data_IF_722619652547
#
_entry.id   IF_722619652547
#
_cell.length_a   1.000
_cell.length_b   1.000
_cell.length_c   1.000
_cell.angle_alpha   90.00
_cell.angle_beta   90.00
_cell.angle_gamma   90.00
#
_symmetry.space_group_name_H-M   'P 1'
#
loop_
_entity.id
_entity.type
_entity.pdbx_description
1 polymer ?
#
# COMPACT_ATOMS: atom_id res chain seq x y z
N UNK A 1 19.72 -19.28 -28.90
CA UNK A 1 20.06 -17.71 -29.03
C UNK A 1 19.19 -16.82 -30.29
N UNK A 2 18.37 -16.01 -29.42
CA UNK A 2 17.69 -15.14 -29.86
C UNK A 2 17.60 -14.29 -28.84
N UNK A 3 18.37 -12.81 -29.01
CA UNK A 3 19.03 -11.60 -28.41
C UNK A 3 17.91 -10.67 -28.58
N UNK A 4 16.45 -10.60 -27.81
CA UNK A 4 16.07 -9.36 -27.68
C UNK A 4 16.60 -7.92 -26.91
N UNK A 5 17.64 -7.48 -27.75
CA UNK A 5 18.08 -6.28 -27.53
C UNK A 5 17.19 -4.93 -27.44
N UNK A 6 16.07 -5.10 -26.88
CA UNK A 6 15.66 -3.31 -26.53
C UNK A 6 16.56 -2.66 -26.48
N UNK A 7 16.99 -1.27 -27.32
CA UNK A 7 17.44 -0.69 -27.42
C UNK A 7 17.31 0.67 -26.91
N UNK A 8 18.17 1.00 -25.84
CA UNK A 8 17.77 2.30 -24.80
C UNK A 8 18.05 3.23 -25.00
N UNK A 9 18.32 3.68 -26.57
CA UNK A 9 18.24 4.98 -27.22
C UNK A 9 17.48 5.41 -27.25
N UNK A 10 16.34 4.68 -27.83
CA UNK A 10 14.83 5.33 -27.94
C UNK A 10 13.97 6.19 -27.10
N UNK A 11 14.37 6.37 -26.26
CA UNK A 11 13.53 7.14 -25.14
C UNK A 11 13.96 8.65 -24.63
N UNK A 12 14.72 9.07 -25.23
CA UNK A 12 15.44 10.42 -25.14
C UNK A 12 15.30 11.61 -26.02
N UNK A 13 14.24 10.88 -27.29
CA UNK A 13 13.69 12.35 -27.94
C UNK A 13 12.81 12.74 -27.12
N UNK A 14 13.05 14.37 -26.47
CA UNK A 14 12.89 15.73 -26.43
C UNK A 14 11.00 15.63 -26.07
N UNK A 15 10.80 15.66 -24.74
CA UNK A 15 9.63 16.29 -24.27
C UNK A 15 9.92 17.73 -24.61
N UNK A 16 9.45 18.70 -25.40
CA UNK A 16 9.27 20.17 -25.38
C UNK A 16 8.44 20.80 -24.07
N UNK A 17 8.60 20.92 -22.78
CA UNK A 17 8.11 21.40 -21.75
C UNK A 17 7.74 23.24 -22.25
N UNK A 18 6.53 22.72 -22.85
CA UNK A 18 5.80 24.46 -23.25
C UNK A 18 6.10 25.01 -21.63
N UNK A 19 7.08 26.21 -21.15
CA UNK A 19 7.17 26.85 -19.97
C UNK A 19 5.87 27.26 -19.79
N UNK A 20 4.84 27.86 -20.53
CA UNK A 20 3.75 28.57 -20.77
C UNK A 20 2.56 28.11 -20.51
N UNK A 21 2.43 26.53 -20.37
CA UNK A 21 1.31 26.00 -20.16
C UNK A 21 1.10 25.78 -18.35
N UNK A 22 0.71 26.80 -17.50
CA UNK A 22 0.15 26.39 -16.56
C UNK A 22 -1.53 25.86 -16.38
N UNK A 23 -1.36 24.14 -16.72
CA UNK A 23 -2.10 23.19 -16.45
C UNK A 23 -2.68 23.34 -15.04
N UNK A 24 -3.83 24.02 -14.61
CA UNK A 24 -4.55 24.28 -13.42
C UNK A 24 -3.89 22.85 -12.73
N UNK A 25 -3.24 22.19 -11.93
CA UNK A 25 -3.22 21.03 -11.46
C UNK A 25 -4.76 20.57 -10.21
N UNK A 26 -5.43 20.10 -10.64
CA UNK A 26 -6.41 19.69 -9.85
C UNK A 26 -6.39 18.65 -8.64
N UNK A 27 -5.53 19.45 -7.80
CA UNK A 27 -5.62 18.39 -6.67
C UNK A 27 -6.61 17.53 -6.33
N UNK A 28 -7.95 17.77 -6.38
CA UNK A 28 -8.81 17.34 -5.86
C UNK A 28 -9.38 15.82 -6.66
N UNK A 29 -8.42 15.81 -8.35
CA UNK A 29 -8.71 14.88 -9.25
C UNK A 29 -8.19 14.00 -8.68
N UNK A 30 -7.22 13.92 -7.76
CA UNK A 30 -6.24 12.76 -7.57
C UNK A 30 -6.80 12.43 -6.50
N UNK A 31 -7.50 12.48 -5.30
CA UNK A 31 -7.98 12.24 -4.07
C UNK A 31 -9.39 11.11 -4.21
N UNK A 32 -9.44 11.12 -5.35
CA UNK A 32 -10.58 10.19 -5.69
C UNK A 32 -9.79 8.36 -5.18
N UNK A 33 -10.46 8.74 -4.18
CA UNK A 33 -10.15 7.08 -3.17
C UNK A 33 -11.12 5.86 -3.90
N UNK A 34 -10.39 6.14 -5.00
CA UNK A 34 -11.26 4.57 -5.66
C UNK A 34 -10.29 3.30 -4.22
N UNK A 35 -11.03 2.87 -3.93
CA UNK A 35 -10.27 1.54 -2.99
C UNK A 35 -9.29 0.74 -4.13
N UNK A 36 -8.12 0.87 -3.58
CA UNK A 36 -6.99 0.10 -4.82
C UNK A 36 -7.41 -1.37 -4.42
N UNK A 37 -7.00 -1.94 -5.77
CA UNK A 37 -7.24 -3.35 -6.25
C UNK A 37 -6.51 -4.68 -5.03
N UNK A 38 -5.78 -3.89 -4.30
CA UNK A 38 -5.60 -4.51 -2.63
C UNK A 38 -6.24 -4.44 -1.48
N UNK A 39 -7.00 -3.64 -1.31
CA UNK A 39 -7.93 -3.24 -0.30
C UNK A 39 -9.12 -4.50 -0.64
N UNK A 40 -9.65 -4.26 -1.68
CA UNK A 40 -10.42 -5.65 -2.19
C UNK A 40 -10.29 -7.23 -1.99
N UNK A 41 -8.92 -7.39 -2.11
CA UNK A 41 -8.29 -8.71 -2.08
C UNK A 41 -8.35 -8.83 -0.89
N UNK A 42 -7.58 -7.72 -0.02
CA UNK A 42 -7.93 -8.05 1.49
C UNK A 42 -9.03 -8.18 2.23
N UNK A 43 -9.71 -7.92 2.09
CA UNK A 43 -11.21 -8.09 2.26
C UNK A 43 -11.59 -9.19 1.76
N UNK A 44 -11.51 -9.63 0.44
CA UNK A 44 -11.86 -10.92 -0.09
C UNK A 44 -10.79 -12.23 1.17
N UNK A 45 -9.55 -11.68 1.14
CA UNK A 45 -8.61 -12.96 2.20
C UNK A 45 -9.33 -13.38 3.51
N UNK A 46 -9.33 -11.64 4.18
CA UNK A 46 -10.46 -11.76 5.33
C UNK A 46 -11.65 -12.74 5.01
N UNK A 47 -12.70 -12.49 4.75
CA UNK A 47 -13.90 -13.08 4.60
C UNK A 47 -13.22 -14.54 4.00
N UNK A 48 -12.46 -15.13 3.88
CA UNK A 48 -12.57 -16.60 3.08
C UNK A 48 -11.81 -17.23 4.46
N UNK A 49 -11.94 -17.01 5.45
CA UNK A 49 -11.42 -17.58 6.90
C UNK A 49 -10.69 -19.23 6.63
N UNK A 50 -9.40 -18.25 6.33
CA UNK A 50 -8.36 -19.32 6.61
C UNK A 50 -8.40 -20.63 6.23
N UNK A 51 -8.86 -20.84 5.11
CA UNK A 51 -8.99 -21.88 4.21
C UNK A 51 -7.71 -23.36 4.99
N UNK A 52 -8.17 -24.18 5.32
CA UNK A 52 -7.92 -25.11 6.44
C UNK A 52 -6.45 -25.99 5.26
N UNK A 53 -5.92 -24.89 4.87
CA UNK A 53 -4.38 -25.89 4.05
C UNK A 53 -3.55 -25.35 5.29
N UNK A 54 -2.39 -26.40 5.65
CA UNK A 54 -0.99 -26.56 6.49
C UNK A 54 -0.50 -25.37 5.97
N UNK A 55 -0.43 -23.74 6.00
CA UNK A 55 0.35 -23.12 6.10
C UNK A 55 1.43 -23.03 6.18
N UNK A 56 3.11 -22.97 5.45
CA UNK A 56 4.14 -22.30 6.70
C UNK A 56 4.22 -21.27 7.46
N UNK A 57 5.04 -21.24 8.41
CA UNK A 57 5.18 -20.29 9.56
C UNK A 57 5.04 -18.77 8.97
N UNK A 58 5.36 -18.46 8.12
CA UNK A 58 5.68 -16.95 7.62
C UNK A 58 4.11 -16.86 6.73
N UNK A 59 3.61 -17.41 6.07
CA UNK A 59 2.14 -17.11 5.78
C UNK A 59 1.12 -17.36 6.76
N UNK A 60 1.46 -17.96 7.67
CA UNK A 60 0.98 -17.80 9.34
C UNK A 60 1.05 -16.07 9.59
N UNK A 61 1.70 -15.71 9.64
CA UNK A 61 2.31 -14.94 10.56
C UNK A 61 1.97 -13.90 9.61
N UNK A 62 2.13 -13.53 8.33
CA UNK A 62 1.40 -12.28 7.16
C UNK A 62 0.08 -12.70 7.16
N UNK A 63 -0.60 -13.52 7.36
CA UNK A 63 -1.92 -13.55 7.25
C UNK A 63 -2.65 -12.93 8.53
N UNK A 64 -1.98 -12.89 10.03
CA UNK A 64 -2.35 -12.06 11.29
C UNK A 64 -1.89 -11.19 11.32
N UNK A 65 -1.10 -10.50 11.00
CA UNK A 65 -0.43 -9.05 11.25
C UNK A 65 -0.46 -7.80 11.41
N UNK A 66 -2.02 -7.67 10.12
CA UNK A 66 -2.72 -6.79 9.89
C UNK A 66 -4.19 -7.04 10.29
N UNK A 67 -4.37 -7.53 11.27
CA UNK A 67 -6.04 -8.29 11.40
C UNK A 67 -6.17 -6.65 12.33
N UNK A 68 -4.95 -6.54 13.45
CA UNK A 68 -5.58 -4.80 14.06
C UNK A 68 -5.54 -3.65 13.27
N UNK A 69 -6.06 -2.70 13.12
CA UNK A 69 -6.15 -1.99 12.31
C UNK A 69 -5.25 -0.72 12.48
N UNK A 70 -4.22 -0.37 11.87
CA UNK A 70 -3.51 1.25 12.54
C UNK A 70 -3.70 1.76 13.82
N UNK A 71 -2.95 2.49 14.35
CA UNK A 71 -3.39 2.94 15.22
C UNK A 71 -3.26 5.08 14.89
N UNK A 72 -4.25 5.68 15.54
CA UNK A 72 -4.20 7.57 15.09
C UNK A 72 -3.29 7.34 16.23
N UNK A 73 -2.19 8.56 16.10
CA UNK A 73 -1.05 9.46 16.43
C UNK A 73 -2.06 9.24 18.34
N UNK A 74 -3.15 9.49 18.58
CA UNK A 74 -3.69 9.90 19.84
C UNK A 74 -3.88 8.74 20.46
N UNK A 75 -4.39 7.99 19.53
CA UNK A 75 -4.40 6.69 19.84
C UNK A 75 -3.26 5.49 20.37
N UNK A 76 -2.05 5.87 19.78
CA UNK A 76 -0.44 5.43 20.28
C UNK A 76 -0.43 5.85 21.77
N UNK A 77 -0.03 7.63 21.87
CA UNK A 77 -0.05 8.13 23.25
C UNK A 77 -1.29 7.36 24.06
N UNK A 78 -2.04 6.74 23.67
CA UNK A 78 -3.03 7.04 25.34
C UNK A 78 -2.55 5.56 25.48
N UNK A 79 -2.32 4.27 24.28
CA UNK A 79 -2.22 2.90 24.83
C UNK A 79 -0.77 3.10 25.85
N UNK A 80 0.59 3.63 25.25
CA UNK A 80 1.81 3.92 26.12
C UNK A 80 2.25 4.03 27.12
N UNK A 81 0.69 5.02 27.21
CA UNK A 81 0.53 5.98 28.83
C UNK A 81 -0.14 4.73 29.49
N UNK A 82 -1.33 3.95 29.38
CA UNK A 82 -1.88 2.97 29.71
C UNK A 82 -0.83 1.82 30.05
N UNK A 83 -0.27 1.13 28.98
CA UNK A 83 0.95 0.51 29.39
C UNK A 83 1.51 0.58 30.69
N UNK A 84 2.31 1.96 30.39
CA UNK A 84 3.49 2.42 31.76
C UNK A 84 2.84 2.18 33.19
N UNK A 85 1.27 2.64 32.95
CA UNK A 85 0.54 2.59 34.43
C UNK A 85 0.22 0.66 34.63
N UNK A 86 0.41 0.04 33.53
CA UNK A 86 -0.35 -1.20 34.31
C UNK A 86 1.38 -1.96 34.68
N UNK A 87 2.19 -1.20 34.25
CA UNK A 87 3.65 -1.93 34.51
C UNK A 87 4.48 -1.48 35.87
N UNK A 88 3.48 0.05 36.73
CA UNK A 88 4.02 0.16 37.77
C UNK A 88 3.18 -0.73 38.64
#
# INVERSE_FOLDING_TARGET
>A
MSQNTLKVNELNEDAEYDENGVEAFDEKALVEEEPSDNDLAEEELLSQGATQRVLDATQLYLGEIGYSPLLTAEEEVYFARRALRAAR
#
